data_IF_280642890353
#
_entry.id   IF_280642890353
#
_cell.length_a   1.000
_cell.length_b   1.000
_cell.length_c   1.000
_cell.angle_alpha   90.00
_cell.angle_beta   90.00
_cell.angle_gamma   90.00
#
_symmetry.space_group_name_H-M   'P 1'
#
loop_
_entity.id
_entity.type
_entity.pdbx_description
1 polymer ?
#
# COMPACT_ATOMS: atom_id res chain seq x y z
N UNK A 1 34.48 10.04 63.71
CA UNK A 1 35.55 10.67 63.03
C UNK A 1 35.12 11.24 61.45
N UNK A 2 34.49 12.00 60.80
CA UNK A 2 34.53 12.85 60.10
C UNK A 2 36.10 13.11 59.20
N UNK A 3 35.99 13.08 58.11
CA UNK A 3 37.48 13.56 56.82
C UNK A 3 37.14 13.91 55.58
N UNK A 4 36.48 15.02 55.27
CA UNK A 4 36.97 15.65 54.19
C UNK A 4 36.12 14.73 53.13
N UNK A 5 35.55 15.89 52.29
CA UNK A 5 35.03 16.20 50.94
C UNK A 5 36.42 16.53 49.69
N UNK A 6 36.58 15.85 48.68
CA UNK A 6 37.18 17.35 47.51
C UNK A 6 36.82 17.23 46.48
N UNK A 7 36.00 17.76 46.40
CA UNK A 7 35.58 18.01 44.48
C UNK A 7 36.85 18.52 43.54
N UNK A 8 37.26 17.94 42.54
CA UNK A 8 37.58 18.55 41.46
C UNK A 8 36.45 18.41 40.02
N UNK A 9 36.25 19.03 39.82
CA UNK A 9 35.88 19.36 37.86
C UNK A 9 36.91 19.59 37.25
N UNK A 10 36.34 19.41 36.22
CA UNK A 10 36.99 19.57 34.60
C UNK A 10 36.68 18.62 33.76
N UNK A 11 35.41 18.99 33.30
CA UNK A 11 35.25 20.04 32.23
C UNK A 11 36.18 19.94 30.67
N UNK A 12 35.57 20.25 29.70
CA UNK A 12 36.01 20.46 28.13
C UNK A 12 36.60 19.49 27.64
N UNK A 13 35.57 18.58 26.45
CA UNK A 13 35.63 19.39 25.13
C UNK A 13 34.66 18.46 24.44
N UNK A 14 33.30 18.81 23.68
CA UNK A 14 32.67 18.80 22.75
C UNK A 14 33.21 18.61 21.28
N UNK A 15 33.07 17.14 20.65
CA UNK A 15 33.03 17.86 19.41
C UNK A 15 31.64 17.43 18.45
N UNK A 16 31.05 18.58 18.39
CA UNK A 16 30.02 18.73 18.15
C UNK A 16 30.11 18.71 16.19
N UNK A 17 29.55 17.51 15.54
CA UNK A 17 29.98 17.05 14.68
C UNK A 17 28.87 17.95 13.72
N UNK A 18 29.07 19.48 13.59
CA UNK A 18 27.78 20.22 12.94
C UNK A 18 28.25 19.95 11.68
N UNK A 19 27.40 18.65 11.06
CA UNK A 19 27.01 18.74 9.78
C UNK A 19 26.01 19.52 9.10
N UNK A 20 26.72 21.06 8.65
CA UNK A 20 25.91 21.26 8.23
C UNK A 20 25.32 20.83 6.87
N UNK A 21 23.93 20.12 6.72
CA UNK A 21 23.24 19.91 5.18
C UNK A 21 22.43 21.52 5.11
N UNK A 22 23.32 22.21 3.98
CA UNK A 22 22.56 23.43 3.37
C UNK A 22 21.76 22.30 2.23
N UNK A 23 20.54 21.79 2.36
CA UNK A 23 19.57 21.20 1.97
C UNK A 23 19.09 22.35 0.90
N UNK A 24 19.47 22.78 -0.43
CA UNK A 24 18.87 23.78 -1.21
C UNK A 24 17.95 22.91 -1.64
N UNK A 25 16.39 23.17 -1.31
CA UNK A 25 15.30 23.05 -1.86
C UNK A 25 14.93 23.42 -3.49
N UNK A 26 15.98 22.17 -3.99
CA UNK A 26 15.37 22.67 -5.58
C UNK A 26 13.88 22.59 -5.70
N UNK A 27 13.21 23.28 -6.24
CA UNK A 27 11.67 23.62 -6.57
C UNK A 27 12.02 22.13 -7.39
N UNK A 28 11.39 20.49 -7.12
CA UNK A 28 10.98 19.39 -7.36
C UNK A 28 9.95 19.79 -8.27
N UNK A 29 9.69 20.66 -9.17
CA UNK A 29 8.74 20.68 -10.26
C UNK A 29 7.97 19.14 -10.62
N UNK A 30 7.05 18.94 -10.16
CA UNK A 30 6.18 17.85 -10.20
C UNK A 30 5.83 17.67 -11.33
N UNK A 31 6.54 16.90 -12.52
CA UNK A 31 6.00 16.67 -13.52
C UNK A 31 4.80 16.18 -13.98
N UNK A 32 3.91 16.64 -14.27
CA UNK A 32 2.49 16.28 -13.97
C UNK A 32 2.42 14.85 -15.04
N UNK A 33 3.02 13.79 -14.73
CA UNK A 33 2.66 12.36 -15.70
C UNK A 33 1.37 12.52 -16.10
N UNK A 34 1.60 12.75 -17.73
CA UNK A 34 -0.07 12.50 -18.55
C UNK A 34 -0.26 11.44 -18.45
N UNK A 35 -1.88 11.40 -17.54
CA UNK A 35 -2.39 10.19 -17.03
C UNK A 35 -3.41 9.61 -18.30
N UNK A 36 -2.56 8.92 -19.34
CA UNK A 36 -3.14 8.12 -20.02
C UNK A 36 -4.32 7.22 -19.75
N UNK A 37 -5.79 7.44 -20.53
CA UNK A 37 -6.45 7.18 -20.37
C UNK A 37 -7.02 5.94 -21.32
N UNK A 38 -7.05 4.75 -21.04
CA UNK A 38 -7.43 3.60 -21.96
C UNK A 38 -8.65 3.97 -22.55
N UNK A 39 -9.01 3.65 -24.05
CA UNK A 39 -10.23 3.82 -24.68
C UNK A 39 -10.93 2.57 -23.70
N UNK A 40 -12.67 2.28 -23.27
CA UNK A 40 -13.00 1.28 -22.64
C UNK A 40 -13.04 0.12 -23.71
N UNK A 41 -12.70 -1.05 -23.23
CA UNK A 41 -12.96 -2.77 -24.01
C UNK A 41 -13.79 -3.93 -23.91
N UNK A 42 -14.43 -4.23 -24.80
CA UNK A 42 -15.17 -5.47 -24.51
C UNK A 42 -16.08 -5.24 -23.93
N UNK A 43 -16.50 -6.15 -23.04
CA UNK A 43 -17.38 -5.83 -22.12
C UNK A 43 -17.49 -5.22 -20.98
N UNK A 44 -15.92 -4.34 -20.77
CA UNK A 44 -15.58 -3.35 -19.77
C UNK A 44 -15.64 -2.02 -19.85
N UNK A 45 -17.07 -1.24 -20.37
CA UNK A 45 -16.95 0.23 -21.09
C UNK A 45 -17.54 0.92 -19.46
N UNK A 46 -18.06 0.49 -18.58
CA UNK A 46 -18.72 1.37 -17.22
C UNK A 46 -17.39 1.13 -16.02
N UNK A 47 -17.81 1.94 -15.44
CA UNK A 47 -17.04 2.02 -13.93
C UNK A 47 -17.37 0.47 -13.19
N UNK A 48 -18.85 0.41 -13.00
CA UNK A 48 -19.62 -0.06 -12.27
C UNK A 48 -19.25 -1.74 -12.99
N UNK A 49 -19.07 -1.82 -14.67
CA UNK A 49 -18.50 -3.27 -14.67
C UNK A 49 -16.77 -3.80 -14.48
N UNK A 50 -16.62 -2.69 -14.42
CA UNK A 50 -14.93 -2.74 -14.16
C UNK A 50 -14.72 -3.12 -12.54
N UNK A 51 -15.28 -2.53 -11.78
CA UNK A 51 -15.43 -3.07 -10.13
C UNK A 51 -15.87 -4.21 -9.87
N UNK A 52 -17.36 -4.37 -10.70
CA UNK A 52 -17.51 -5.66 -10.59
C UNK A 52 -16.48 -7.03 -11.03
N UNK A 53 -15.90 -6.72 -11.63
CA UNK A 53 -14.61 -7.80 -12.85
C UNK A 53 -13.54 -7.77 -11.98
N UNK A 54 -12.91 -6.78 -11.17
CA UNK A 54 -11.71 -7.21 -10.54
C UNK A 54 -12.57 -8.41 -9.02
N UNK A 55 -13.32 -7.62 -8.63
CA UNK A 55 -13.90 -8.55 -7.03
C UNK A 55 -13.43 -7.69 -6.38
N UNK A 56 -13.21 -8.80 -5.12
CA UNK A 56 -12.50 -8.37 -3.83
C UNK A 56 -13.49 -7.43 -2.76
N UNK A 57 -14.43 -6.96 -3.40
CA UNK A 57 -15.87 -5.84 -2.43
C UNK A 57 -15.23 -4.64 -2.84
N UNK A 58 -14.76 -4.61 -3.99
CA UNK A 58 -14.79 -3.00 -4.69
C UNK A 58 -15.92 -2.39 -5.20
N UNK A 59 -17.05 -3.91 -5.28
CA UNK A 59 -18.42 -3.87 -5.85
C UNK A 59 -19.31 -2.60 -5.28
N UNK A 60 -19.13 -2.66 -3.63
CA UNK A 60 -19.48 -1.52 -3.12
C UNK A 60 -19.26 -0.17 -3.29
N UNK A 61 -18.38 0.61 -4.12
CA UNK A 61 -17.67 1.71 -4.52
C UNK A 61 -18.33 2.26 -5.57
N UNK A 62 -18.91 1.20 -6.28
CA UNK A 62 -19.34 1.81 -7.84
C UNK A 62 -20.01 3.39 -7.76
N UNK A 63 -20.85 3.48 -6.53
CA UNK A 63 -21.80 4.88 -6.71
C UNK A 63 -20.61 6.04 -6.42
N UNK A 64 -19.39 5.64 -6.49
CA UNK A 64 -18.58 7.08 -5.71
C UNK A 64 -17.96 6.95 -7.05
N UNK A 65 -17.84 6.84 -7.96
CA UNK A 65 -16.93 6.62 -9.42
C UNK A 65 -18.39 6.82 -10.28
N UNK A 66 -18.74 8.15 -11.00
CA UNK A 66 -19.53 8.76 -11.84
C UNK A 66 -18.55 8.34 -13.42
N UNK A 67 -17.50 9.05 -13.70
CA UNK A 67 -17.01 8.83 -15.04
C UNK A 67 -15.81 7.64 -15.27
N UNK A 68 -15.89 7.32 -16.13
CA UNK A 68 -14.68 6.07 -16.77
C UNK A 68 -13.15 6.90 -16.74
N UNK A 69 -12.89 8.33 -17.29
CA UNK A 69 -12.01 8.71 -16.73
C UNK A 69 -11.93 9.31 -15.00
N UNK A 70 -12.64 9.81 -14.43
CA UNK A 70 -12.68 9.61 -12.88
C UNK A 70 -11.88 8.57 -12.45
N UNK A 71 -12.59 7.34 -12.86
CA UNK A 71 -11.40 5.63 -12.40
C UNK A 71 -10.36 5.82 -12.45
N UNK A 72 -9.72 6.64 -13.69
CA UNK A 72 -8.48 6.36 -14.14
C UNK A 72 -7.67 7.68 -14.11
N UNK A 73 -8.37 8.60 -14.02
CA UNK A 73 -7.85 9.72 -13.05
C UNK A 73 -7.44 9.83 -11.76
N UNK A 74 -8.35 9.29 -11.06
CA UNK A 74 -8.14 8.77 -9.76
C UNK A 74 -6.55 8.72 -8.80
N UNK A 75 -6.36 9.31 -7.69
CA UNK A 75 -4.75 9.37 -6.96
C UNK A 75 -5.20 8.63 -5.91
N UNK A 76 -4.54 8.10 -4.80
CA UNK A 76 -4.55 7.63 -3.54
C UNK A 76 -5.08 8.31 -2.60
N UNK A 77 -4.41 9.39 -2.90
CA UNK A 77 -4.98 11.27 -2.05
C UNK A 77 -6.55 10.59 -2.54
N UNK A 78 -6.87 11.04 -3.73
CA UNK A 78 -8.40 11.24 -4.37
C UNK A 78 -9.45 10.43 -3.66
N UNK A 79 -8.32 9.00 -3.68
CA UNK A 79 -9.49 7.72 -3.50
C UNK A 79 -9.70 7.55 -2.06
N UNK A 80 -8.26 8.44 -1.29
CA UNK A 80 -8.57 7.92 0.47
C UNK A 80 -9.17 9.16 1.22
N UNK A 81 -9.19 10.75 0.41
CA UNK A 81 -10.25 11.83 1.39
C UNK A 81 -11.44 11.99 0.39
N UNK A 82 -11.17 12.13 -0.66
CA UNK A 82 -12.95 11.79 -1.20
C UNK A 82 -13.74 10.88 -1.39
N UNK A 83 -13.75 9.75 -1.42
CA UNK A 83 -14.16 8.24 -1.17
C UNK A 83 -13.64 7.48 -0.27
N UNK A 84 -13.21 7.57 0.80
CA UNK A 84 -12.97 7.01 1.99
C UNK A 84 -12.89 5.25 1.79
N UNK A 85 -12.39 4.93 0.67
CA UNK A 85 -12.12 3.72 0.43
C UNK A 85 -10.91 3.16 1.13
N UNK A 86 -11.41 1.71 1.70
CA UNK A 86 -10.22 1.18 1.98
C UNK A 86 -8.80 0.74 1.87
N UNK A 87 -7.64 0.94 2.50
CA UNK A 87 -6.38 0.83 2.01
C UNK A 87 -6.23 -0.64 0.67
N UNK A 88 -6.68 -1.23 0.64
CA UNK A 88 -6.95 -2.95 0.79
C UNK A 88 -7.06 -2.59 -0.66
N UNK A 89 -8.45 -1.80 -0.58
CA UNK A 89 -9.41 -1.57 -2.20
C UNK A 89 -8.79 -0.53 -2.90
N UNK A 90 -8.27 0.25 -2.39
CA UNK A 90 -7.51 1.40 -3.00
C UNK A 90 -6.26 0.88 -3.97
N UNK A 91 -5.23 0.11 -3.35
CA UNK A 91 -4.35 -0.35 -3.84
C UNK A 91 -4.44 -1.52 -4.94
N UNK A 92 -5.99 -2.25 -5.12
CA UNK A 92 -6.15 -3.30 -5.71
C UNK A 92 -7.04 -2.32 -6.98
N UNK A 93 -7.42 -1.33 -7.08
CA UNK A 93 -7.98 -0.61 -7.75
C UNK A 93 -6.91 -0.40 -8.94
N UNK A 94 -5.83 0.51 -8.38
CA UNK A 94 -4.68 0.97 -9.03
C UNK A 94 -4.36 0.34 -9.51
N UNK A 95 -3.99 -0.91 -8.77
CA UNK A 95 -2.88 -1.78 -9.81
C UNK A 95 -4.12 -2.48 -10.74
N UNK A 96 -5.28 -2.68 -10.85
CA UNK A 96 -6.03 -3.21 -12.23
C UNK A 96 -6.02 -1.67 -12.89
N UNK A 97 -6.05 -0.54 -13.00
CA UNK A 97 -6.44 0.51 -13.66
C UNK A 97 -5.00 0.38 -14.26
N UNK A 98 -3.71 0.42 -14.05
CA UNK A 98 -2.28 0.04 -14.48
C UNK A 98 -2.24 -1.31 -15.11
N UNK A 99 -2.88 -2.67 -14.91
CA UNK A 99 -2.91 -3.44 -15.45
C UNK A 99 -3.63 -3.15 -17.38
N UNK A 100 -4.73 -2.37 -17.19
CA UNK A 100 -5.95 -2.19 -18.06
C UNK A 100 -5.18 -1.32 -18.74
N UNK A 101 -4.44 -0.32 -18.58
CA UNK A 101 -3.69 0.44 -19.43
C UNK A 101 -2.13 -0.47 -19.90
N UNK A 102 -2.26 -1.30 -19.23
CA UNK A 102 -0.75 -2.99 -20.17
C UNK A 102 -1.72 -3.25 -21.05
N UNK A 103 -3.18 -2.96 -20.81
CA UNK A 103 -3.83 -4.12 -22.12
C UNK A 103 -4.14 -4.90 -21.58
N UNK A 104 -4.18 -5.57 -20.40
CA UNK A 104 -4.70 -6.47 -19.73
C UNK A 104 -5.88 -6.42 -19.18
N UNK A 105 -7.07 -7.52 -19.49
CA UNK A 105 -8.66 -7.03 -19.32
C UNK A 105 -8.80 -7.67 -18.05
N UNK A 106 -9.50 -7.21 -16.98
CA UNK A 106 -9.65 -7.13 -15.49
C UNK A 106 -10.78 -8.42 -15.18
N UNK A 107 -10.07 -8.95 -14.24
CA UNK A 107 -10.49 -10.50 -13.84
C UNK A 107 -10.16 -10.79 -12.46
N UNK A 108 -11.29 -11.42 -12.12
CA UNK A 108 -10.95 -12.27 -10.43
C UNK A 108 -9.81 -13.07 -10.06
N UNK A 109 -8.58 -12.55 -9.68
CA UNK A 109 -7.73 -12.96 -9.14
C UNK A 109 -8.07 -14.02 -7.79
N UNK A 110 -8.27 -15.28 -8.34
CA UNK A 110 -8.87 -16.14 -6.86
C UNK A 110 -7.31 -16.89 -6.02
N UNK A 111 -7.20 -16.09 -5.12
CA UNK A 111 -6.38 -16.45 -3.99
C UNK A 111 -6.42 -18.02 -3.89
N UNK A 112 -5.54 -18.93 -4.31
CA UNK A 112 -5.20 -20.30 -4.09
C UNK A 112 -5.64 -20.52 -2.69
N UNK A 113 -6.45 -21.63 -1.69
CA UNK A 113 -6.17 -22.03 -0.59
C UNK A 113 -4.65 -22.56 -0.53
N UNK A 114 -4.24 -21.76 0.62
CA UNK A 114 -2.48 -22.55 1.34
C UNK A 114 -3.39 -23.67 2.05
N UNK A 115 -2.43 -24.38 1.65
CA UNK A 115 -2.37 -25.84 2.47
C UNK A 115 -1.60 -25.61 3.75
N UNK A 116 -1.78 -24.75 4.66
CA UNK A 116 -0.93 -24.18 5.80
C UNK A 116 -1.81 -25.37 7.11
N UNK A 117 -0.64 -26.46 6.65
CA UNK A 117 -1.74 -27.29 8.28
C UNK A 117 -1.69 -26.47 9.63
N UNK A 118 -2.12 -26.42 10.24
CA UNK A 118 -2.30 -25.85 12.22
C UNK A 118 -1.33 -25.98 12.35
N UNK A 119 -0.86 -25.40 13.65
CA UNK A 119 0.55 -25.81 14.02
C UNK A 119 -0.48 -26.94 15.19
N UNK A 120 -1.82 -27.26 15.21
CA UNK A 120 -2.45 -28.02 16.29
C UNK A 120 -2.07 -29.18 15.15
N UNK A 121 -2.79 -29.03 13.86
CA UNK A 121 -2.83 -30.17 12.83
C UNK A 121 -0.86 -30.88 12.90
N UNK A 122 -0.30 -29.93 12.84
CA UNK A 122 1.35 -30.46 12.62
C UNK A 122 1.28 -31.20 13.82
N UNK A 123 1.12 -30.65 15.02
CA UNK A 123 1.89 -31.21 16.07
C UNK A 123 0.60 -32.40 16.51
N UNK A 124 -0.45 -32.66 16.08
CA UNK A 124 -1.12 -33.85 16.30
C UNK A 124 -0.65 -34.91 15.52
N UNK A 125 -0.14 -34.73 14.33
CA UNK A 125 0.50 -35.12 13.33
C UNK A 125 1.79 -35.84 13.66
N UNK A 126 2.45 -35.02 14.24
CA UNK A 126 4.04 -35.68 14.49
C UNK A 126 3.68 -36.75 16.14
N UNK A 127 2.76 -36.52 16.97
CA UNK A 127 2.21 -37.29 17.85
C UNK A 127 1.99 -38.48 17.33
N UNK A 128 1.20 -38.63 16.06
CA UNK A 128 0.49 -40.04 16.27
C UNK A 128 1.93 -40.53 15.27
N UNK A 129 2.90 -40.15 14.98
CA UNK A 129 4.02 -40.70 14.33
C UNK A 129 5.18 -41.34 14.91
N UNK A 130 5.00 -40.56 16.56
CA UNK A 130 5.39 -41.11 17.51
C UNK A 130 5.19 -42.56 18.04
N UNK A 131 4.03 -42.22 18.05
CA UNK A 131 3.10 -43.39 18.71
C UNK A 131 2.35 -45.04 17.61
N UNK A 132 3.02 -44.94 16.73
CA UNK A 132 3.48 -46.13 15.84
C UNK A 132 4.62 -46.75 15.77
#
# INVERSE_FOLDING_TARGET
MSFFTRIVTRSALGVAFARSMSTEAAPVVAATRKVVIPRPRGQVDTPESFLKAIGRGCEKYTEKFKDWDHLFKANTIALKHEMGIGAKQRKWILMWTNKFRLGIDPYLIRTSKKHTMKRTERLARAKRRRND
#
